data_IF_058235331705
#
_entry.id   IF_058235331705
#
_cell.length_a   1.000
_cell.length_b   1.000
_cell.length_c   1.000
_cell.angle_alpha   90.00
_cell.angle_beta   90.00
_cell.angle_gamma   90.00
#
_symmetry.space_group_name_H-M   'P 1'
#
loop_
_entity.id
_entity.type
_entity.pdbx_description
1 polymer ?
#
# COMPACT_ATOMS: atom_id res chain seq x y z
N UNK A 1 -7.33 -13.54 -17.23
CA UNK A 1 -7.48 -12.31 -16.84
C UNK A 1 -8.14 -11.38 -16.40
N UNK A 2 -9.48 -11.67 -17.03
CA UNK A 2 -10.81 -10.67 -16.30
C UNK A 2 -11.25 -11.06 -15.42
N UNK A 3 -11.16 -12.47 -14.68
CA UNK A 3 -11.32 -12.43 -13.30
C UNK A 3 -10.85 -11.66 -12.38
N UNK A 4 -9.50 -11.53 -12.64
CA UNK A 4 -8.68 -10.88 -11.47
C UNK A 4 -9.14 -8.91 -11.43
N UNK A 5 -9.34 -8.51 -12.71
CA UNK A 5 -9.97 -7.18 -12.79
C UNK A 5 -11.06 -6.91 -12.17
N UNK A 6 -12.04 -8.26 -12.11
CA UNK A 6 -13.48 -7.89 -11.97
C UNK A 6 -13.54 -7.75 -10.48
N UNK A 7 -12.45 -8.87 -10.00
CA UNK A 7 -12.44 -8.94 -8.47
C UNK A 7 -11.92 -7.88 -8.11
N UNK A 8 -10.98 -7.23 -8.60
CA UNK A 8 -10.59 -5.76 -7.93
C UNK A 8 -11.27 -4.88 -8.04
N UNK A 9 -12.07 -4.60 -8.83
CA UNK A 9 -13.44 -3.56 -9.32
C UNK A 9 -14.03 -3.91 -8.05
N UNK A 10 -14.49 -5.26 -7.94
CA UNK A 10 -15.42 -5.80 -6.77
C UNK A 10 -14.92 -5.41 -5.50
N UNK A 11 -13.82 -4.42 -5.02
CA UNK A 11 -12.83 -4.56 -3.80
C UNK A 11 -12.42 -6.13 -3.19
N UNK A 12 -12.26 -6.84 -4.07
CA UNK A 12 -11.65 -8.07 -3.46
C UNK A 12 -10.31 -8.13 -3.46
N UNK A 13 -9.36 -9.08 -2.64
CA UNK A 13 -7.78 -9.19 -2.94
C UNK A 13 -8.00 -9.87 -4.06
N UNK A 14 -7.14 -10.16 -4.97
CA UNK A 14 -6.16 -11.17 -5.97
C UNK A 14 -4.87 -11.48 -5.28
N UNK A 15 -4.53 -13.04 -5.93
CA UNK A 15 -2.96 -13.42 -5.52
C UNK A 15 -2.48 -13.05 -6.63
N UNK A 16 -1.12 -12.50 -6.57
CA UNK A 16 -0.64 -12.43 -7.96
C UNK A 16 0.74 -12.78 -7.67
N UNK A 17 1.79 -13.93 -8.32
CA UNK A 17 3.19 -14.51 -8.35
C UNK A 17 3.92 -14.12 -9.53
N UNK A 18 4.80 -13.61 -8.58
CA UNK A 18 5.98 -12.79 -9.76
C UNK A 18 6.83 -14.48 -10.63
N UNK A 19 7.99 -14.16 -11.32
CA UNK A 19 8.55 -15.02 -12.01
C UNK A 19 9.64 -15.86 -10.67
N UNK A 20 9.54 -16.95 -11.49
CA UNK A 20 10.35 -18.13 -10.41
C UNK A 20 12.23 -18.03 -10.21
N UNK A 21 12.44 -16.74 -11.07
CA UNK A 21 14.06 -16.51 -10.84
C UNK A 21 14.19 -15.31 -10.68
N UNK A 22 13.02 -14.30 -10.23
CA UNK A 22 12.97 -13.38 -9.58
C UNK A 22 12.74 -13.09 -7.84
N UNK A 23 11.73 -13.16 -7.61
CA UNK A 23 10.91 -13.45 -5.69
C UNK A 23 10.69 -14.80 -5.53
N UNK A 24 10.20 -15.22 -6.33
CA UNK A 24 9.12 -16.70 -6.66
C UNK A 24 8.41 -16.54 -5.03
N UNK A 25 7.55 -15.60 -5.11
CA UNK A 25 6.48 -14.86 -4.00
C UNK A 25 5.01 -14.52 -4.67
N UNK A 26 4.05 -14.66 -3.61
CA UNK A 26 3.01 -14.60 -3.99
C UNK A 26 2.54 -13.51 -3.07
N UNK A 27 1.93 -12.44 -3.74
CA UNK A 27 0.87 -11.00 -2.86
C UNK A 27 0.21 -10.77 -3.17
N UNK A 28 -0.22 -10.65 -2.10
CA UNK A 28 -1.95 -10.26 -2.16
C UNK A 28 -2.12 -8.61 -2.29
N UNK A 29 -2.56 -8.54 -3.45
CA UNK A 29 -3.05 -7.65 -4.00
C UNK A 29 -4.56 -6.55 -4.26
N UNK A 30 -4.96 -5.39 -3.54
CA UNK A 30 -6.08 -4.65 -3.36
C UNK A 30 -5.85 -3.72 -4.10
N UNK A 31 -7.04 -2.90 -4.41
CA UNK A 31 -7.69 -1.94 -4.67
C UNK A 31 -7.17 -1.28 -3.49
N UNK A 32 -6.29 -0.01 -3.08
CA UNK A 32 -6.23 0.82 -1.89
C UNK A 32 -7.55 1.75 -1.57
N UNK A 33 -8.16 2.11 -2.41
CA UNK A 33 -9.49 2.86 -2.38
C UNK A 33 -10.51 2.35 -2.05
N UNK A 34 -10.76 0.45 -1.95
CA UNK A 34 -11.52 -0.46 -1.46
C UNK A 34 -11.06 -1.01 -0.19
N UNK A 35 -9.64 -0.63 0.11
CA UNK A 35 -9.50 -1.34 1.57
C UNK A 35 -10.40 -1.12 2.66
N UNK A 36 -10.94 -2.30 3.05
CA UNK A 36 -11.90 -2.45 4.61
C UNK A 36 -11.06 -2.51 5.29
N UNK A 37 -11.73 -2.52 6.84
CA UNK A 37 -10.73 -3.03 7.90
C UNK A 37 -10.62 -4.59 8.12
N UNK A 38 -11.44 -5.36 7.31
CA UNK A 38 -11.91 -6.32 7.01
C UNK A 38 -10.50 -6.92 6.50
N UNK A 39 -10.14 -6.82 5.13
CA UNK A 39 -9.49 -7.37 4.20
C UNK A 39 -7.85 -6.65 4.73
N UNK A 40 -7.63 -5.20 5.21
CA UNK A 40 -6.55 -5.36 6.04
C UNK A 40 -6.10 -5.92 7.15
N UNK A 41 -7.00 -6.11 8.17
CA UNK A 41 -6.98 -7.15 8.51
C UNK A 41 -6.58 -8.85 8.12
N UNK A 42 -7.21 -8.97 7.78
CA UNK A 42 -7.09 -10.47 6.92
C UNK A 42 -5.76 -10.44 5.73
N UNK A 43 -4.90 -9.81 5.18
CA UNK A 43 -4.17 -9.38 4.94
C UNK A 43 -2.56 -9.25 5.85
N UNK A 44 -2.61 -8.55 7.21
CA UNK A 44 -2.26 -8.84 8.46
C UNK A 44 -1.91 -9.97 8.42
N UNK A 45 -3.15 -11.00 8.90
CA UNK A 45 -3.27 -12.22 9.30
C UNK A 45 -2.44 -13.16 8.19
N UNK A 46 -2.39 -12.76 7.17
CA UNK A 46 -1.74 -13.80 6.11
C UNK A 46 -0.43 -13.36 5.28
N UNK A 47 -0.22 -12.06 5.16
CA UNK A 47 1.25 -11.93 4.54
C UNK A 47 2.25 -11.63 5.80
N UNK A 48 3.07 -11.44 5.68
CA UNK A 48 4.55 -10.31 6.30
C UNK A 48 4.01 -9.76 7.12
N UNK A 49 2.81 -8.70 7.11
CA UNK A 49 2.51 -7.99 7.76
C UNK A 49 2.82 -6.62 7.34
N UNK A 50 3.95 -6.69 6.46
CA UNK A 50 4.32 -5.11 6.41
C UNK A 50 4.09 -4.69 4.43
N UNK A 51 2.25 -3.65 4.64
CA UNK A 51 1.86 -3.44 3.90
C UNK A 51 2.45 -2.39 3.26
N UNK A 52 2.33 -2.47 1.51
CA UNK A 52 2.80 -1.48 0.62
C UNK A 52 1.83 -1.30 -0.03
N UNK A 53 1.69 -0.06 -0.32
CA UNK A 53 0.69 1.23 -1.20
C UNK A 53 1.52 1.22 -2.81
N UNK A 54 1.84 0.79 -3.51
CA UNK A 54 1.85 0.96 -4.75
C UNK A 54 1.58 1.96 -5.77
N UNK A 55 2.20 2.94 -6.09
CA UNK A 55 1.91 4.65 -6.62
C UNK A 55 2.51 4.51 -7.80
N UNK A 56 1.89 5.87 -8.62
CA UNK A 56 2.92 6.30 -10.10
C UNK A 56 4.02 7.35 -8.76
N UNK A 57 5.45 7.52 -9.84
CA UNK A 57 6.13 8.44 -8.84
C UNK A 57 5.52 9.99 -9.24
N UNK A 58 4.56 10.24 -10.06
CA UNK A 58 3.67 11.52 -10.24
C UNK A 58 2.73 11.71 -9.01
N UNK A 59 2.37 10.66 -8.26
CA UNK A 59 1.83 10.50 -7.10
C UNK A 59 1.97 10.29 -5.79
N UNK A 60 3.54 10.12 -5.73
CA UNK A 60 4.29 9.94 -4.53
C UNK A 60 5.24 11.32 -4.30
N UNK A 61 5.39 12.25 -6.00
CA UNK A 61 5.48 13.49 -5.57
C UNK A 61 4.25 14.46 -5.17
N UNK A 62 3.19 14.66 -5.54
CA UNK A 62 2.38 15.10 -5.28
C UNK A 62 1.92 15.07 -3.77
N UNK A 63 2.12 14.02 -3.28
CA UNK A 63 1.90 13.62 -1.54
C UNK A 63 3.38 13.86 -0.95
N UNK A 64 4.51 14.56 -1.58
CA UNK A 64 6.16 14.71 -0.77
C UNK A 64 6.25 13.38 -0.18
N UNK A 65 6.25 12.15 -0.74
CA UNK A 65 6.83 11.56 -0.84
C UNK A 65 8.01 10.86 -1.32
N UNK A 66 9.38 11.51 -0.44
CA UNK A 66 10.74 11.09 -0.69
C UNK A 66 10.96 9.70 -0.85
N UNK A 67 11.83 9.27 -1.66
CA UNK A 67 12.84 8.11 -1.16
C UNK A 67 13.41 7.51 0.47
N UNK A 68 13.31 6.40 0.87
CA UNK A 68 13.45 6.04 2.17
C UNK A 68 14.97 6.53 2.36
N UNK A 69 15.73 6.20 1.63
CA UNK A 69 17.12 6.38 1.00
C UNK A 69 17.75 7.42 0.36
N UNK A 70 18.75 7.93 0.68
CA UNK A 70 19.30 8.33 -0.69
C UNK A 70 19.79 7.61 -1.92
N UNK A 71 20.64 6.59 -1.04
CA UNK A 71 21.24 5.44 -1.92
C UNK A 71 20.35 4.06 -2.21
N UNK A 72 20.04 3.60 -2.64
CA UNK A 72 19.46 2.54 -2.49
C UNK A 72 19.99 1.03 -2.73
N UNK A 73 20.23 0.18 -2.13
CA UNK A 73 21.30 -0.91 -1.64
C UNK A 73 20.53 -2.15 -1.90
N UNK A 74 19.28 -2.40 -1.61
CA UNK A 74 17.95 -2.91 -2.05
C UNK A 74 18.24 -3.68 -3.12
N UNK A 75 18.83 -5.33 -3.28
CA UNK A 75 19.25 -6.02 -4.61
C UNK A 75 18.24 -6.03 -5.98
N UNK A 76 16.99 -5.64 -5.28
CA UNK A 76 16.01 -5.78 -6.56
C UNK A 76 15.52 -4.22 -6.56
N UNK A 77 15.83 -2.99 -5.81
CA UNK A 77 15.88 -1.86 -5.83
C UNK A 77 14.30 -1.88 -5.54
N UNK A 78 14.00 -2.03 -4.65
CA UNK A 78 12.37 -1.79 -3.95
C UNK A 78 12.10 -0.40 -3.34
N UNK A 79 11.37 0.70 -4.33
CA UNK A 79 11.31 2.19 -4.36
C UNK A 79 10.86 2.67 -3.07
N UNK A 80 10.96 2.16 -2.28
CA UNK A 80 10.75 2.74 -0.91
C UNK A 80 10.91 3.80 -0.60
N UNK A 81 9.26 5.10 -0.06
CA UNK A 81 9.01 6.45 0.32
C UNK A 81 9.21 5.91 1.59
N UNK A 82 9.42 7.79 2.31
CA UNK A 82 9.16 7.41 3.56
C UNK A 82 7.94 7.06 3.88
N UNK A 83 7.95 6.16 5.31
CA UNK A 83 6.39 5.83 5.34
C UNK A 83 5.40 6.53 6.33
N UNK A 84 4.05 6.30 6.27
CA UNK A 84 2.71 7.47 6.70
C UNK A 84 2.06 6.22 7.52
N UNK A 85 1.54 7.42 7.91
CA UNK A 85 -0.06 7.40 8.76
C UNK A 85 -0.95 8.45 7.95
N UNK A 86 -2.27 8.42 7.64
CA UNK A 86 -3.10 9.32 8.32
C UNK A 86 -3.26 10.22 8.86
N UNK A 87 -3.00 11.43 9.09
CA UNK A 87 -2.95 12.45 10.15
C UNK A 87 -3.81 12.36 11.16
N UNK A 88 -5.50 12.24 10.43
CA UNK A 88 -6.55 12.11 11.62
C UNK A 88 -7.70 10.91 10.91
N UNK A 89 -8.32 10.26 12.15
CA UNK A 89 -9.14 9.54 11.61
C UNK A 89 -8.17 7.95 12.22
N UNK A 90 -7.29 8.16 13.05
CA UNK A 90 -6.31 7.09 12.87
C UNK A 90 -5.75 7.38 14.91
N UNK A 91 -5.47 6.38 15.13
CA UNK A 91 -4.87 6.05 16.39
C UNK A 91 -3.44 6.49 16.85
N UNK A 92 -3.14 4.95 16.87
CA UNK A 92 -1.60 4.48 16.59
C UNK A 92 -0.93 4.18 15.68
N UNK A 93 -1.97 4.14 14.21
CA UNK A 93 -0.89 3.89 12.80
C UNK A 93 -1.69 2.45 12.85
N UNK A 94 -0.76 1.39 13.39
CA UNK A 94 -0.48 0.29 13.37
C UNK A 94 -2.14 -0.66 13.21
N UNK A 95 -2.99 -0.43 13.61
CA UNK A 95 -4.18 -1.13 13.32
C UNK A 95 -4.76 -1.20 12.31
N UNK A 96 -5.46 -2.77 11.80
CA UNK A 96 -6.06 -2.88 10.66
C UNK A 96 -6.96 -1.37 10.10
N UNK A 97 -7.44 -1.21 10.80
CA UNK A 97 -8.59 0.30 10.90
C UNK A 97 -7.87 1.17 10.49
N UNK A 98 -6.64 1.06 10.86
CA UNK A 98 -6.02 2.77 10.78
C UNK A 98 -5.40 2.45 9.54
N UNK A 99 -4.45 1.61 9.57
CA UNK A 99 -4.21 1.36 7.84
C UNK A 99 -5.06 1.18 6.96
N UNK A 100 -6.19 0.91 6.91
CA UNK A 100 -7.03 0.43 6.11
C UNK A 100 -7.51 2.35 5.73
N UNK A 101 -7.53 2.80 6.79
CA UNK A 101 -7.91 4.24 6.59
C UNK A 101 -6.61 5.51 5.54
N UNK A 102 -5.23 4.76 5.90
CA UNK A 102 -4.55 5.61 5.59
C UNK A 102 -4.24 5.09 3.82
N UNK A 103 -4.28 3.89 3.64
CA UNK A 103 -4.46 3.09 2.54
C UNK A 103 -5.53 3.82 1.43
N UNK A 104 -6.94 3.81 2.11
CA UNK A 104 -8.07 4.72 1.67
C UNK A 104 -7.52 6.21 0.83
N UNK A 105 -6.62 6.88 1.97
CA UNK A 105 -6.26 8.35 1.84
C UNK A 105 -5.60 8.52 0.81
N UNK A 106 -4.28 7.71 0.99
CA UNK A 106 -3.56 7.58 0.01
C UNK A 106 -3.72 7.38 -1.63
N UNK A 107 -4.86 6.68 -1.70
CA UNK A 107 -5.76 7.08 -3.04
C UNK A 107 -6.40 7.55 -3.17
N UNK A 108 -6.86 8.29 -2.69
CA UNK A 108 -7.84 9.92 -2.73
C UNK A 108 -7.43 10.57 -3.51
N UNK A 109 -7.74 11.09 -4.90
CA UNK A 109 -7.23 11.95 -5.46
C UNK A 109 -7.11 13.63 -4.83
N UNK A 110 -7.98 14.01 -3.82
CA UNK A 110 -8.00 15.11 -3.43
C UNK A 110 -7.40 15.17 -2.14
N UNK A 111 -6.61 14.14 -1.28
CA UNK A 111 -5.41 14.38 -0.30
C UNK A 111 -4.02 14.51 -0.78
N UNK A 112 -3.80 15.98 0.06
CA UNK A 112 -2.83 16.45 0.25
C UNK A 112 -1.48 15.66 1.08
N UNK A 113 -0.17 16.21 0.88
CA UNK A 113 0.98 16.02 1.46
C UNK A 113 0.88 16.31 3.09
N UNK A 114 -0.04 16.94 3.52
CA UNK A 114 -0.66 17.42 5.18
C UNK A 114 -1.54 16.33 5.32
N UNK A 115 -1.78 15.80 4.30
CA UNK A 115 -2.87 14.55 4.75
C UNK A 115 -2.37 13.40 5.81
N UNK A 116 -0.99 13.40 6.15
CA UNK A 116 0.02 12.37 5.62
C UNK A 116 0.79 12.76 7.57
N UNK A 117 1.02 12.00 8.16
CA UNK A 117 1.96 12.10 9.02
C UNK A 117 3.40 11.20 8.76
N UNK A 118 4.36 11.73 9.14
CA UNK A 118 5.87 10.64 8.93
C UNK A 118 6.45 10.62 10.06
N UNK A 119 7.12 9.31 10.63
CA UNK A 119 7.00 8.30 9.41
C UNK A 119 5.43 7.43 9.85
#
# INVERSE_FOLDING_TARGET
MTMALEALRGGRPVLVTDAADRENEGDVVLAAHAATTYWTAWAVRHTSGLLCAPMTAHRAADLRLSPMVERNEDPRGTAYTVTVDARTGVTTGISAADRARTLRLLADPAAAATDFARP
#
